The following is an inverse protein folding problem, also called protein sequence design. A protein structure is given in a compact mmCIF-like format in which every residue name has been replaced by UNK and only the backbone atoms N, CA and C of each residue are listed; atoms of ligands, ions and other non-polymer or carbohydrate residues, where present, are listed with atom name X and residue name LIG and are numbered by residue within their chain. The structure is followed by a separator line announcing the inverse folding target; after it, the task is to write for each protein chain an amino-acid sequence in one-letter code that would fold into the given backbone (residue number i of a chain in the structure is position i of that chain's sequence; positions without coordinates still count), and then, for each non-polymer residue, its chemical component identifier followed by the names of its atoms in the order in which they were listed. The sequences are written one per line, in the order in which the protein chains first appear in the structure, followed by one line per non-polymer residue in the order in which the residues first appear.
data_IF_136038984401
#
_entry.id   IF_136038984401
#
_cell.length_a   1.000
_cell.length_b   1.000
_cell.length_c   1.000
_cell.angle_alpha   90.00
_cell.angle_beta   90.00
_cell.angle_gamma   90.00
#
_symmetry.space_group_name_H-M   'P 1'
#
loop_
_entity.id
_entity.type
_entity.pdbx_description
1 polymer ?
#
# COMPACT_ATOMS: atom_id res chain seq x y z
N UNK A 1 -0.12 13.77 11.23
CA UNK A 1 -0.24 13.38 9.96
C UNK A 1 0.16 12.05 9.81
N UNK A 2 -0.86 10.76 9.05
CA UNK A 2 -0.89 9.84 9.18
C UNK A 2 -0.65 9.25 7.76
N UNK A 3 0.62 8.72 8.04
CA UNK A 3 1.67 8.01 6.45
C UNK A 3 1.33 6.74 6.51
N UNK A 4 0.69 6.22 5.24
CA UNK A 4 0.36 5.44 4.69
C UNK A 4 1.25 4.48 3.75
N UNK A 5 1.32 3.10 3.60
CA UNK A 5 1.76 2.36 2.51
C UNK A 5 0.82 1.61 2.19
N UNK A 6 0.90 1.40 0.73
CA UNK A 6 -0.56 0.59 -0.13
C UNK A 6 0.67 -0.66 -0.43
N UNK A 7 -0.12 -1.61 -0.19
CA UNK A 7 0.38 -2.95 -0.91
C UNK A 7 -0.64 -3.43 -1.76
N UNK A 8 0.07 -4.05 -3.08
CA UNK A 8 -1.15 -4.15 -3.76
C UNK A 8 -1.27 -2.77 -4.82
N UNK A 9 -1.39 -2.75 -5.93
CA UNK A 9 -1.74 -1.28 -6.72
C UNK A 9 -2.55 -1.58 -7.77
N UNK A 10 -3.15 -2.53 -8.03
CA UNK A 10 -4.10 -2.85 -9.11
C UNK A 10 -5.54 -2.00 -8.48
N UNK A 11 -6.80 -2.74 -9.15
CA UNK A 11 -7.87 -1.85 -9.44
C UNK A 11 -8.51 -1.03 -7.94
N UNK A 12 -8.25 -1.96 -6.94
CA UNK A 12 -8.53 -1.30 -5.64
C UNK A 12 -7.35 -0.45 -4.49
N UNK A 13 -6.09 -0.86 -4.70
CA UNK A 13 -5.49 -0.08 -4.18
C UNK A 13 -5.49 1.46 -5.35
N UNK A 14 -5.71 1.80 -6.41
CA UNK A 14 -6.19 2.83 -6.86
C UNK A 14 -6.59 3.54 -6.46
N UNK A 15 -7.93 2.89 -5.96
CA UNK A 15 -9.16 3.27 -5.53
C UNK A 15 -8.88 3.96 -4.47
N UNK A 16 -8.48 3.09 -3.07
CA UNK A 16 -7.93 3.84 -1.94
C UNK A 16 -6.85 4.92 -1.77
N UNK A 17 -6.17 4.90 -2.98
CA UNK A 17 -5.21 6.08 -2.89
C UNK A 17 -5.82 7.45 -3.13
N UNK A 18 -6.65 6.73 -4.22
CA UNK A 18 -7.58 8.53 -4.64
C UNK A 18 -8.20 8.57 -3.02
N UNK A 19 -8.89 7.93 -2.83
CA UNK A 19 -9.55 8.46 -1.32
C UNK A 19 -8.99 8.81 -0.49
N UNK A 20 -7.43 8.48 -0.05
CA UNK A 20 -6.85 8.46 1.02
C UNK A 20 -6.64 10.28 0.46
N UNK A 21 -6.23 10.35 -0.48
CA UNK A 21 -6.01 12.14 -0.90
C UNK A 21 -6.67 13.43 -0.87
N UNK A 22 -7.90 12.62 -0.63
CA UNK A 22 -8.95 13.80 -0.01
C UNK A 22 -8.97 13.77 1.12
N UNK A 23 -8.46 12.64 2.18
CA UNK A 23 -8.68 13.03 3.73
C UNK A 23 -7.47 13.72 3.81
N UNK A 24 -7.81 14.88 4.88
CA UNK A 24 -6.78 15.68 5.77
C UNK A 24 -6.09 14.81 6.93
N UNK A 25 -5.00 15.17 6.80
CA UNK A 25 -3.76 14.64 7.90
C UNK A 25 -3.56 13.39 7.40
N UNK A 26 -3.62 12.59 6.34
CA UNK A 26 -2.94 11.71 4.94
C UNK A 26 -2.14 11.90 4.24
N UNK A 27 -1.32 10.60 4.40
CA UNK A 27 -0.48 10.50 3.22
C UNK A 27 0.01 9.62 2.62
N UNK A 28 0.05 9.52 1.16
CA UNK A 28 0.49 7.83 0.54
C UNK A 28 1.94 8.22 0.62
N UNK A 29 2.86 7.24 1.28
CA UNK A 29 4.15 7.83 1.09
C UNK A 29 4.90 6.75 0.06
N UNK A 30 4.30 5.28 0.19
CA UNK A 30 5.07 4.61 -0.43
C UNK A 30 3.78 3.38 -1.09
N UNK A 31 4.20 3.17 -2.34
CA UNK A 31 3.65 1.90 -2.50
C UNK A 31 4.48 0.39 -3.05
N UNK A 32 3.58 -0.79 -2.92
CA UNK A 32 4.59 -1.80 -3.22
C UNK A 32 3.91 -2.60 -3.80
N UNK A 33 4.27 -3.44 -5.29
CA UNK A 33 3.04 -4.10 -6.06
C UNK A 33 3.94 -5.12 -6.41
N UNK A 34 4.07 -6.60 -6.73
CA UNK A 34 4.94 -7.73 -7.39
C UNK A 34 5.72 -7.03 -8.73
N UNK A 35 4.31 -6.30 -8.97
CA UNK A 35 4.51 -6.10 -10.92
C UNK A 35 4.96 -4.79 -10.98
N UNK A 36 5.58 -3.49 -10.01
CA UNK A 36 5.72 -2.51 -9.79
C UNK A 36 6.69 -2.40 -10.64
N UNK A 37 7.70 -2.81 -12.17
CA UNK A 37 8.27 -3.02 -12.66
C UNK A 37 7.70 -2.44 -13.91
N UNK A 38 6.80 -3.19 -14.13
CA UNK A 38 5.74 -3.06 -15.36
C UNK A 38 4.51 -2.09 -14.90
N UNK A 39 4.67 -0.86 -13.58
CA UNK A 39 3.85 0.20 -13.65
C UNK A 39 4.27 1.32 -13.88
N UNK A 40 5.80 1.35 -14.10
CA UNK A 40 6.46 2.92 -14.01
C UNK A 40 5.14 4.14 -14.40
N UNK A 41 4.68 3.71 -15.34
CA UNK A 41 3.97 4.36 -15.98
C UNK A 41 2.68 5.11 -15.51
N UNK A 42 2.11 3.57 -15.08
CA UNK A 42 0.79 4.36 -13.87
C UNK A 42 1.40 4.99 -12.60
N UNK A 43 2.23 4.34 -12.09
CA UNK A 43 3.05 5.32 -11.14
C UNK A 43 3.18 6.68 -11.40
N UNK A 44 3.73 7.09 -12.51
CA UNK A 44 4.10 8.65 -12.89
C UNK A 44 2.53 9.56 -12.91
N UNK A 45 1.68 8.57 -13.82
CA UNK A 45 0.25 9.12 -13.64
C UNK A 45 -0.11 10.05 -12.34
N UNK A 46 -0.20 8.73 -11.21
CA UNK A 46 -0.44 9.03 -9.97
C UNK A 46 0.31 9.73 -8.88
N UNK A 47 1.42 10.42 -9.59
CA UNK A 47 2.47 11.18 -9.17
C UNK A 47 3.21 10.19 -7.91
N UNK A 48 3.42 9.29 -7.95
CA UNK A 48 3.72 8.39 -7.27
C UNK A 48 5.14 8.23 -7.32
N UNK A 49 6.20 8.65 -6.65
CA UNK A 49 7.72 8.52 -6.59
C UNK A 49 8.17 7.31 -5.87
N UNK A 50 7.67 7.28 -4.99
CA UNK A 50 8.36 5.68 -3.78
C UNK A 50 7.75 4.45 -4.26
N UNK A 51 7.59 4.09 -4.81
CA UNK A 51 7.75 2.52 -5.31
C UNK A 51 8.86 1.36 -5.39
N UNK A 52 8.20 0.21 -5.05
CA UNK A 52 8.66 -1.35 -5.18
C UNK A 52 8.03 -2.45 -5.72
N UNK A 53 8.50 -3.69 -6.11
CA UNK A 53 8.25 -4.52 -6.19
C UNK A 53 8.50 -5.37 -4.59
N UNK A 54 8.42 -5.25 -3.71
CA UNK A 54 8.64 -6.13 -2.92
C UNK A 54 8.42 -5.45 -1.57
N UNK A 55 6.76 -5.93 -0.85
CA UNK A 55 6.32 -5.45 0.43
C UNK A 55 6.47 -4.98 1.23
N UNK A 56 8.20 -6.06 1.64
CA UNK A 56 8.69 -5.60 3.08
C UNK A 56 9.49 -4.11 3.14
N UNK A 57 9.36 -3.32 2.13
CA UNK A 57 10.31 -1.96 1.78
C UNK A 57 9.46 -1.57 2.56
N UNK A 58 7.78 -1.52 2.08
CA UNK A 58 6.49 -0.95 3.00
C UNK A 58 6.58 -1.29 4.53
N UNK A 59 6.81 -2.29 5.02
CA UNK A 59 6.69 -2.84 6.42
C UNK A 59 8.10 -2.49 7.05
N UNK A 60 9.02 -2.61 6.71
CA UNK A 60 10.14 -1.94 7.14
C UNK A 60 10.26 -0.34 7.30
N UNK A 61 9.54 0.15 6.43
CA UNK A 61 9.70 1.78 6.24
C UNK A 61 9.42 2.26 8.08
N UNK A 62 10.22 2.72 8.90
CA UNK A 62 9.57 3.31 10.22
C UNK A 62 8.81 4.69 10.18
N UNK A 63 8.75 5.30 8.58
CA UNK A 63 8.29 6.54 8.65
C UNK A 63 6.49 6.21 8.10
N UNK A 64 6.13 4.49 8.12
CA UNK A 64 4.92 4.15 7.50
C UNK A 64 4.25 3.76 8.93
N UNK A 65 2.94 4.32 9.14
CA UNK A 65 2.63 4.46 10.45
C UNK A 65 1.08 3.30 10.37
N UNK A 66 0.59 3.37 8.95
CA UNK A 66 -0.34 2.24 8.54
C UNK A 66 -0.30 1.68 7.19
N UNK A 67 -0.75 0.26 7.13
CA UNK A 67 -0.22 -0.39 5.62
C UNK A 67 -2.08 -0.63 5.22
N UNK A 68 -2.26 -0.55 4.11
CA UNK A 68 -3.32 -1.02 3.68
C UNK A 68 -2.98 -1.77 1.97
N UNK A 69 -3.48 -3.15 2.87
CA UNK A 69 -3.62 -4.69 1.98
C UNK A 69 -4.51 -4.43 0.86
N UNK A 70 -4.38 -3.99 -0.17
CA UNK A 70 -5.01 -4.74 -1.27
C UNK A 70 -4.45 -5.31 -2.30
N UNK A 71 -3.59 -6.11 -2.03
CA UNK A 71 -3.20 -7.73 -2.51
C UNK A 71 -3.86 -8.66 -2.96
N UNK A 72 -4.01 -9.58 -3.78
CA UNK A 72 -4.63 -10.58 -3.76
C UNK A 72 -5.17 -11.67 -2.28
N UNK A 73 -6.15 -12.14 -1.69
CA UNK A 73 -6.38 -13.05 -1.12
C UNK A 73 -5.61 -13.66 -0.17
N UNK A 74 -4.89 -14.55 -1.11
CA UNK A 74 -3.99 -15.35 -0.50
C UNK A 74 -2.36 -14.99 -0.11
N UNK A 75 -2.54 -13.51 -0.57
CA UNK A 75 -1.29 -13.12 -0.33
C UNK A 75 -1.35 -12.40 1.24
N UNK A 76 -2.74 -11.77 1.44
CA UNK A 76 -3.61 -11.05 2.93
C UNK A 76 -2.78 -11.31 4.06
N UNK A 77 -2.53 -12.76 4.40
CA UNK A 77 -2.37 -13.37 5.71
C UNK A 77 -1.01 -13.10 6.03
N UNK A 78 0.39 -13.50 5.27
CA UNK A 78 1.46 -13.04 4.90
C UNK A 78 1.58 -11.62 5.70
N UNK A 79 1.23 -10.86 4.42
CA UNK A 79 1.46 -9.48 4.98
C UNK A 79 1.03 -8.51 5.91
N UNK A 80 -0.51 -8.84 6.31
CA UNK A 80 -0.34 -8.56 7.63
C UNK A 80 0.00 -9.21 8.83
N UNK A 81 0.40 -10.03 9.17
CA UNK A 81 1.60 -10.80 10.35
C UNK A 81 2.44 -9.97 9.91
N UNK A 82 3.24 -9.96 9.35
CA UNK A 82 4.30 -8.96 8.87
C UNK A 82 3.93 -7.66 9.13
N UNK A 83 3.16 -6.96 9.07
CA UNK A 83 2.72 -5.79 9.13
C UNK A 83 2.73 -5.32 10.87
N UNK A 84 1.53 -6.73 11.18
CA UNK A 84 1.06 -6.08 13.00
C UNK A 84 2.72 -6.73 13.77
N UNK A 85 3.43 -7.40 13.12
CA UNK A 85 5.21 -7.36 13.86
C UNK A 85 5.92 -6.34 13.90
N UNK A 86 5.19 -5.68 12.96
CA UNK A 86 6.37 -4.44 12.74
C UNK A 86 5.67 -3.41 13.69
N UNK A 87 4.40 -3.28 14.31
CA UNK A 87 3.33 -2.59 14.89
C UNK A 87 2.70 -1.25 13.88
N UNK A 88 2.44 -1.34 12.78
CA UNK A 88 1.92 -0.93 12.14
C UNK A 88 0.38 -1.63 12.20
N UNK A 89 -0.49 -0.22 11.83
CA UNK A 89 -1.85 -0.46 11.76
C UNK A 89 -1.86 -0.85 10.62
N UNK A 90 -3.00 -1.58 10.50
CA UNK A 90 -3.55 -2.48 9.19
C UNK A 90 -4.56 -2.12 9.01
N UNK A 91 -5.41 -1.97 7.64
CA UNK A 91 -6.20 -2.06 6.72
C UNK A 91 -6.54 -2.78 5.83
N UNK A 92 -7.23 -4.12 5.73
CA UNK A 92 -7.39 -4.77 4.99
C UNK A 92 -8.65 -4.76 4.15
N UNK A 93 -8.25 -4.80 2.42
CA UNK A 93 -10.18 -4.64 1.63
C UNK A 93 -10.14 -6.08 1.76
N UNK A 94 -11.35 -6.53 1.93
CA UNK A 94 -11.87 -7.45 1.94
C UNK A 94 -12.16 -7.77 -0.21
N UNK A 95 -11.60 -9.00 -0.56
CA UNK A 95 -12.22 -8.91 -1.80
C UNK A 95 -13.78 -9.57 -2.10
N UNK A 96 -14.05 -8.72 -3.15
CA UNK A 96 -15.70 -8.81 -3.46
C UNK A 96 -15.60 -9.97 -4.27
N UNK A 97 -16.40 -11.24 -3.80
CA UNK A 97 -16.91 -12.51 -5.08
C UNK A 97 -17.54 -11.58 -5.67
#
# INVERSE_FOLDING_TARGET
MRKIGIIGFGRIGRIHFKSVKKINDTEVIAVADPFADQMTEVFAKFGIDNYSNDFNEIINNPEIDTVFICSPTDTHAEIAIAAAKAGKDIFCEKPID
#
